data_IF_931437127586
#
_entry.id   IF_931437127586
#
_cell.length_a   1.000
_cell.length_b   1.000
_cell.length_c   1.000
_cell.angle_alpha   90.00
_cell.angle_beta   90.00
_cell.angle_gamma   90.00
#
_symmetry.space_group_name_H-M   'P 1'
#
loop_
_entity.id
_entity.type
_entity.pdbx_description
1 polymer ?
#
# COMPACT_ATOMS: atom_id res chain seq x y z
N UNK A 1 -13.37 -24.69 -7.52
CA UNK A 1 -12.37 -24.52 -8.06
C UNK A 1 -11.43 -23.35 -7.69
N UNK A 2 -9.83 -23.25 -7.08
CA UNK A 2 -9.25 -22.30 -6.38
C UNK A 2 -8.69 -21.64 -7.36
N UNK A 3 -8.57 -20.42 -7.94
CA UNK A 3 -8.54 -19.76 -8.96
C UNK A 3 -6.73 -19.33 -8.55
N UNK A 4 -5.76 -19.96 -8.85
CA UNK A 4 -4.52 -19.68 -9.17
C UNK A 4 -4.23 -18.70 -9.80
N UNK A 5 -3.83 -17.17 -9.30
CA UNK A 5 -3.07 -16.25 -10.11
C UNK A 5 -2.37 -16.98 -10.38
N UNK A 6 -1.96 -16.88 -12.17
CA UNK A 6 -0.79 -17.32 -12.47
C UNK A 6 0.41 -16.93 -12.70
N UNK A 7 0.07 -15.35 -12.72
CA UNK A 7 0.76 -14.12 -12.84
C UNK A 7 1.35 -13.94 -11.82
N UNK A 8 0.57 -13.86 -10.57
CA UNK A 8 1.13 -13.58 -9.21
C UNK A 8 0.77 -11.90 -8.41
N UNK A 9 0.10 -11.31 -9.45
CA UNK A 9 0.68 -9.99 -9.49
C UNK A 9 -0.66 -9.38 -7.99
N UNK A 10 -0.31 -8.66 -7.32
CA UNK A 10 -0.87 -8.02 -6.28
C UNK A 10 -0.53 -6.30 -6.27
N UNK A 11 -1.44 -5.97 -5.20
CA UNK A 11 -1.62 -4.51 -4.94
C UNK A 11 -1.70 -4.69 -3.31
N UNK A 12 -0.73 -4.20 -2.52
CA UNK A 12 -0.65 -3.69 -1.00
C UNK A 12 -0.95 -2.40 -0.58
N UNK A 13 -2.38 -2.33 -0.03
CA UNK A 13 -3.05 -1.33 0.64
C UNK A 13 -2.11 -1.23 2.04
N UNK A 14 -1.08 -0.14 2.26
CA UNK A 14 -0.33 -0.17 3.57
C UNK A 14 -1.08 0.93 4.36
N UNK A 15 -1.03 0.78 5.81
CA UNK A 15 -1.27 1.77 6.83
C UNK A 15 -0.19 1.60 7.58
N UNK A 16 0.10 2.41 8.23
CA UNK A 16 0.83 3.23 9.63
C UNK A 16 -0.33 3.55 9.82
N UNK A 17 -1.22 2.85 11.52
CA UNK A 17 -2.32 2.84 11.76
C UNK A 17 -1.84 4.41 13.19
N UNK A 18 -1.00 4.33 13.62
CA UNK A 18 -0.36 5.28 14.77
C UNK A 18 -0.32 6.41 13.92
N UNK A 19 0.41 7.02 13.17
CA UNK A 19 1.45 7.94 12.57
C UNK A 19 0.31 8.88 12.08
N UNK A 20 0.32 10.22 12.71
CA UNK A 20 -0.19 11.79 12.47
C UNK A 20 -1.56 11.55 13.19
N UNK A 21 -0.93 11.79 14.35
CA UNK A 21 -1.46 12.28 15.29
C UNK A 21 -2.59 13.63 15.29
N UNK A 22 -3.94 13.76 15.90
CA UNK A 22 -4.60 15.21 15.63
C UNK A 22 -5.29 14.69 17.17
N UNK A 23 -4.59 15.20 17.74
CA UNK A 23 -5.36 15.16 19.10
C UNK A 23 -6.44 15.91 19.73
N UNK A 24 -6.45 17.16 18.61
CA UNK A 24 -8.03 17.77 18.59
C UNK A 24 -9.05 16.50 18.38
N UNK A 25 -8.89 15.43 17.21
CA UNK A 25 -9.47 15.11 16.91
C UNK A 25 -9.68 12.80 17.33
N UNK A 26 -9.57 12.91 18.70
CA UNK A 26 -9.61 12.42 19.09
C UNK A 26 -8.55 10.68 18.83
N UNK A 27 -7.73 10.94 18.48
CA UNK A 27 -6.67 10.21 18.01
C UNK A 27 -5.78 10.09 16.60
N UNK A 28 -4.94 8.57 16.67
CA UNK A 28 -3.86 9.02 15.34
C UNK A 28 -4.94 8.85 14.21
N UNK A 29 -4.68 9.60 12.74
CA UNK A 29 -5.63 9.46 11.48
C UNK A 29 -5.00 7.83 10.59
N UNK A 30 -3.74 7.82 11.36
CA UNK A 30 -3.03 7.15 10.25
C UNK A 30 -2.07 7.21 9.29
N UNK A 31 -0.99 6.52 8.08
CA UNK A 31 -0.43 7.36 7.02
C UNK A 31 -0.57 5.80 6.39
N UNK A 32 -1.02 6.28 5.03
CA UNK A 32 -1.05 5.28 3.84
C UNK A 32 -0.17 5.10 2.96
N UNK A 33 0.38 3.77 2.04
CA UNK A 33 1.22 4.09 1.11
C UNK A 33 1.00 2.55 0.30
N UNK A 34 1.14 2.82 -1.01
CA UNK A 34 0.77 1.56 -1.68
C UNK A 34 1.90 0.76 -2.50
N UNK A 35 1.87 -0.74 -2.52
CA UNK A 35 2.93 -1.27 -3.38
C UNK A 35 2.23 -1.77 -4.47
N UNK A 36 2.78 -1.99 -5.36
CA UNK A 36 2.27 -2.81 -6.72
C UNK A 36 3.05 -4.00 -7.55
N UNK A 37 3.00 -4.63 -7.75
CA UNK A 37 3.66 -5.86 -8.35
C UNK A 37 3.31 -6.99 -8.00
N UNK A 38 5.08 -8.03 -7.98
CA UNK A 38 5.13 -9.03 -7.65
C UNK A 38 6.55 -9.81 -7.54
N UNK A 39 6.76 -10.64 -6.79
CA UNK A 39 8.30 -11.40 -6.65
C UNK A 39 9.03 -11.43 -8.32
N UNK A 40 8.30 -11.76 -9.44
CA UNK A 40 8.44 -12.14 -10.58
C UNK A 40 8.99 -10.86 -11.38
N UNK A 41 8.52 -9.59 -11.06
CA UNK A 41 9.02 -8.63 -11.84
C UNK A 41 8.88 -7.77 -11.41
N UNK A 42 8.93 -8.28 -9.85
CA UNK A 42 9.07 -6.38 -9.28
C UNK A 42 7.82 -5.98 -8.65
N UNK A 43 8.25 -5.03 -7.40
CA UNK A 43 7.20 -4.03 -6.58
C UNK A 43 7.57 -2.53 -6.68
N UNK A 44 6.78 -1.92 -7.12
CA UNK A 44 6.97 -0.35 -6.78
C UNK A 44 6.18 -0.04 -5.64
N UNK A 45 7.17 0.66 -4.64
CA UNK A 45 6.40 1.75 -3.75
C UNK A 45 5.81 2.56 -4.26
N UNK A 46 4.96 3.57 -3.66
CA UNK A 46 4.51 4.54 -3.79
C UNK A 46 4.00 5.54 -2.22
N UNK A 47 4.46 6.65 -2.33
CA UNK A 47 4.23 7.21 -0.91
C UNK A 47 4.29 8.55 -0.90
N UNK A 48 3.29 9.74 -0.37
CA UNK A 48 3.70 11.17 -0.45
C UNK A 48 4.19 11.11 0.87
N UNK A 49 5.16 11.85 1.64
CA UNK A 49 5.57 12.32 2.97
C UNK A 49 4.85 13.53 2.98
N UNK A 50 4.40 13.94 4.15
CA UNK A 50 3.34 14.53 4.52
C UNK A 50 4.38 15.89 4.70
N UNK A 51 4.99 16.19 6.02
CA UNK A 51 5.18 17.84 6.00
C UNK A 51 6.94 17.63 6.39
N UNK A 52 7.57 16.26 5.80
CA UNK A 52 8.88 16.59 5.60
C UNK A 52 9.46 15.36 4.85
N UNK A 53 10.89 15.73 4.37
CA UNK A 53 11.27 14.23 3.78
C UNK A 53 11.37 13.43 4.12
N UNK A 54 11.66 11.86 3.25
CA UNK A 54 11.79 10.49 3.33
C UNK A 54 13.38 10.89 3.83
N UNK A 55 13.14 10.23 5.47
CA UNK A 55 14.71 9.92 6.03
C UNK A 55 15.74 8.94 5.10
N UNK A 56 15.19 8.65 3.88
CA UNK A 56 15.79 7.21 3.04
C UNK A 56 15.95 7.81 1.75
N UNK A 57 15.06 8.78 1.16
CA UNK A 57 15.33 8.99 -0.17
C UNK A 57 15.99 10.47 -0.18
N UNK A 58 15.53 11.25 0.63
CA UNK A 58 15.47 12.61 1.05
C UNK A 58 14.55 13.39 0.13
N UNK A 59 13.68 12.91 -0.43
CA UNK A 59 12.83 12.90 -1.32
C UNK A 59 10.95 13.65 -0.88
N UNK A 60 10.27 14.12 -0.91
CA UNK A 60 9.06 14.67 -0.49
C UNK A 60 8.25 13.25 -0.24
N UNK A 61 8.61 12.90 -1.75
CA UNK A 61 7.58 11.72 -1.70
C UNK A 61 8.36 10.63 -2.46
N UNK A 62 8.24 9.29 -2.27
CA UNK A 62 8.88 8.67 -2.37
C UNK A 62 8.03 7.32 -3.52
N UNK A 63 9.07 7.03 -4.19
CA UNK A 63 8.92 5.53 -5.60
C UNK A 63 10.02 4.68 -5.03
N UNK A 64 10.22 3.67 -5.04
CA UNK A 64 10.94 2.61 -4.70
C UNK A 64 10.76 1.71 -4.99
N UNK A 65 11.64 0.97 -5.78
CA UNK A 65 11.44 -0.64 -6.64
C UNK A 65 12.46 -1.54 -5.67
N UNK A 66 11.79 -2.76 -5.21
CA UNK A 66 11.66 -3.72 -4.65
C UNK A 66 11.76 -4.94 -5.66
N UNK A 67 12.64 -5.99 -4.97
CA UNK A 67 12.74 -7.38 -5.95
C UNK A 67 11.99 -8.16 -5.81
N UNK A 68 11.56 -8.52 -4.17
CA UNK A 68 10.58 -9.03 -3.70
C UNK A 68 9.51 -8.33 -2.45
N UNK A 69 8.86 -9.16 -1.90
CA UNK A 69 8.26 -8.06 -0.94
C UNK A 69 8.39 -8.41 0.52
N UNK A 70 9.59 -9.29 0.27
CA UNK A 70 10.32 -9.55 1.59
C UNK A 70 11.74 -8.95 1.89
N UNK A 71 11.92 -8.03 1.08
CA UNK A 71 12.91 -6.98 0.77
C UNK A 71 12.15 -6.06 1.42
N UNK A 72 11.16 -5.45 1.38
CA UNK A 72 10.43 -4.33 1.31
C UNK A 72 10.42 -4.49 2.78
N UNK A 73 9.37 -5.76 3.31
CA UNK A 73 8.87 -5.99 4.48
C UNK A 73 10.04 -5.85 5.77
N UNK A 74 11.46 -6.58 5.05
CA UNK A 74 12.64 -6.21 5.84
C UNK A 74 13.22 -4.55 5.95
N UNK A 75 12.91 -3.98 5.03
CA UNK A 75 13.28 -2.61 4.94
C UNK A 75 13.20 -1.51 6.10
N UNK A 76 13.61 -0.91 6.73
CA UNK A 76 13.04 0.19 7.16
C UNK A 76 11.46 1.30 7.01
N UNK A 77 11.32 1.39 5.56
CA UNK A 77 10.26 1.80 5.14
C UNK A 77 8.79 0.35 5.45
N UNK A 78 9.43 -0.68 5.10
CA UNK A 78 8.56 -1.70 5.45
C UNK A 78 8.36 -1.93 6.73
N UNK A 79 8.93 -1.71 7.86
CA UNK A 79 9.01 -1.78 9.22
C UNK A 79 7.81 -0.55 9.75
N UNK A 80 7.66 0.46 8.94
CA UNK A 80 6.82 1.34 9.73
C UNK A 80 5.43 1.02 9.89
N UNK A 81 5.32 -0.01 8.41
CA UNK A 81 3.75 0.01 8.22
C UNK A 81 3.27 -1.42 9.39
N UNK A 82 2.47 -0.95 10.59
CA UNK A 82 1.74 -1.66 11.60
C UNK A 82 0.89 -2.70 10.84
N UNK A 83 -0.03 -2.62 9.51
CA UNK A 83 -1.12 -3.01 9.00
C UNK A 83 -1.00 -2.75 7.50
N UNK A 84 -1.18 -3.91 6.80
CA UNK A 84 -1.28 -4.07 5.27
C UNK A 84 -2.38 -5.30 4.59
N UNK A 85 -3.00 -4.61 3.39
CA UNK A 85 -3.57 -5.64 3.08
C UNK A 85 -3.83 -5.74 1.50
N UNK A 86 -3.33 -6.96 1.00
CA UNK A 86 -3.18 -7.27 0.14
C UNK A 86 -4.04 -8.13 -1.08
N UNK A 87 -4.30 -7.28 -2.67
CA UNK A 87 -5.48 -7.77 -2.84
C UNK A 87 -4.77 -8.53 -4.30
N UNK A 88 -4.50 -9.52 -4.93
CA UNK A 88 -4.50 -10.44 -6.24
C UNK A 88 -5.24 -9.51 -7.52
N UNK A 89 -3.84 -9.02 -8.06
CA UNK A 89 -4.47 -8.16 -9.59
C UNK A 89 -3.82 -9.01 -10.76
N UNK A 90 -4.07 -8.51 -11.98
CA UNK A 90 -3.84 -8.86 -12.75
C UNK A 90 -2.73 -8.03 -13.70
N UNK A 91 -1.41 -8.64 -14.73
CA UNK A 91 -0.77 -7.61 -14.55
C UNK A 91 -0.86 -6.23 -15.67
N UNK A 92 -2.29 -6.24 -16.36
CA UNK A 92 -2.62 -5.12 -16.50
C UNK A 92 -3.43 -3.59 -15.86
N UNK A 93 -3.93 -4.31 -15.00
CA UNK A 93 -4.39 -3.62 -13.28
C UNK A 93 -2.54 -3.43 -12.56
N UNK A 94 -1.67 -3.89 -13.01
CA UNK A 94 -0.44 -3.57 -12.12
C UNK A 94 0.02 -1.93 -13.38
N UNK A 95 0.21 -2.17 -14.47
CA UNK A 95 0.52 -1.41 -15.42
C UNK A 95 -0.31 -0.10 -15.31
N UNK A 96 -1.21 -0.26 -14.81
CA UNK A 96 -2.01 1.02 -15.33
C UNK A 96 -1.96 1.81 -13.60
N UNK A 97 -2.05 0.80 -12.66
CA UNK A 97 -1.40 1.40 -11.85
C UNK A 97 0.47 2.05 -10.97
N UNK A 98 0.70 1.48 -11.76
CA UNK A 98 2.17 1.97 -11.87
C UNK A 98 2.25 3.35 -12.67
N UNK A 99 1.71 3.11 -14.22
CA UNK A 99 1.51 4.36 -15.07
C UNK A 99 1.13 5.46 -14.31
N UNK A 100 -0.35 5.45 -13.31
CA UNK A 100 -0.49 6.34 -12.53
C UNK A 100 0.68 6.83 -11.44
N UNK A 101 0.88 5.53 -11.02
CA UNK A 101 2.22 5.86 -9.26
C UNK A 101 3.31 6.80 -9.95
N UNK A 102 4.00 7.07 -11.35
CA UNK A 102 4.68 7.54 -11.69
C UNK A 102 4.49 8.33 -12.08
N UNK A 103 3.38 8.68 -12.67
CA UNK A 103 2.97 10.32 -13.06
C UNK A 103 2.55 11.01 -12.15
N UNK A 104 2.12 10.78 -10.83
CA UNK A 104 1.64 11.43 -9.72
C UNK A 104 2.52 11.76 -8.58
N UNK A 105 3.19 10.60 -8.24
CA UNK A 105 4.14 10.12 -6.89
C UNK A 105 4.25 11.56 -6.47
N UNK A 106 5.10 12.41 -7.41
CA UNK A 106 5.52 13.60 -7.18
C UNK A 106 4.88 15.27 -7.36
N UNK A 107 3.68 15.15 -7.64
CA UNK A 107 3.19 16.00 -7.98
C UNK A 107 3.04 16.54 -6.90
N UNK A 108 3.29 18.31 -6.81
CA UNK A 108 3.56 18.90 -5.49
C UNK A 108 1.94 19.15 -5.00
N UNK A 109 1.61 18.73 -3.49
CA UNK A 109 1.13 19.16 -3.03
C UNK A 109 0.09 20.58 -3.40
N UNK A 110 -0.93 20.85 -4.48
CA UNK A 110 -1.83 22.03 -4.52
C UNK A 110 -1.88 22.54 -3.74
N UNK A 111 -1.40 23.85 -3.75
CA UNK A 111 -1.61 24.91 -2.46
C UNK A 111 -2.39 25.81 -3.01
N UNK A 112 -3.32 25.34 -3.75
CA UNK A 112 -5.07 26.43 -3.34
C UNK A 112 -6.18 25.39 -3.16
N UNK A 113 -6.78 25.51 -1.97
CA UNK A 113 -7.99 25.96 -1.78
C UNK A 113 -7.96 25.99 -0.32
N UNK A 114 -7.95 27.57 0.36
CA UNK A 114 -8.18 27.43 2.09
C UNK A 114 -9.39 28.47 2.06
N UNK A 115 -10.47 28.64 2.49
CA UNK A 115 -11.27 30.09 2.49
C UNK A 115 -10.87 30.67 4.30
N UNK A 116 -10.33 30.37 5.05
CA UNK A 116 -10.28 30.93 6.72
C UNK A 116 -9.03 30.76 7.23
N UNK A 117 -7.71 29.87 6.44
CA UNK A 117 -6.11 29.53 7.21
C UNK A 117 -5.03 29.14 6.18
N UNK A 118 -4.93 29.60 5.04
CA UNK A 118 -3.92 29.30 4.17
C UNK A 118 -3.02 28.09 4.23
N UNK A 119 -4.20 26.82 4.58
CA UNK A 119 -3.61 25.75 3.74
C UNK A 119 -4.25 24.41 3.14
N UNK A 120 -4.00 23.99 2.19
CA UNK A 120 -4.45 23.84 1.20
C UNK A 120 -4.88 22.09 0.86
N UNK A 121 -5.72 21.85 0.58
CA UNK A 121 -6.84 20.61 0.53
C UNK A 121 -6.11 19.20 -0.87
N UNK A 122 -4.48 19.77 -1.14
CA UNK A 122 -4.02 18.66 -2.04
C UNK A 122 -4.03 16.88 -1.46
N UNK A 123 -4.14 15.96 -2.71
CA UNK A 123 -3.46 14.75 -2.80
C UNK A 123 -2.29 14.36 -1.81
N UNK A 124 -3.36 13.56 -0.12
CA UNK A 124 -2.38 13.32 0.69
C UNK A 124 -2.06 12.06 0.48
N UNK A 125 -1.47 11.57 1.43
CA UNK A 125 -0.55 9.44 1.67
C UNK A 125 -1.72 8.65 1.06
N UNK A 126 -3.06 9.21 1.88
CA UNK A 126 -4.24 8.42 1.58
C UNK A 126 -4.51 8.43 0.33
N UNK A 127 -4.93 10.01 -0.32
CA UNK A 127 -5.21 10.01 -1.91
C UNK A 127 -4.71 9.22 -3.06
N UNK A 128 -3.25 9.43 -2.97
CA UNK A 128 -1.95 9.26 -3.59
C UNK A 128 -2.40 7.79 -3.38
N UNK A 129 -2.57 6.69 -2.22
CA UNK A 129 -2.28 5.31 -2.43
C UNK A 129 -4.03 5.08 -3.10
N UNK A 130 -4.86 5.67 -2.71
CA UNK A 130 -6.41 4.80 -3.16
C UNK A 130 -6.53 5.40 -4.49
N UNK A 131 -5.92 6.39 -4.77
CA UNK A 131 -5.78 6.90 -6.39
C UNK A 131 -4.83 5.78 -7.43
N UNK A 132 -4.44 5.59 -7.26
CA UNK A 132 -3.14 4.46 -7.40
C UNK A 132 -3.90 2.98 -7.65
N UNK A 133 -4.38 2.43 -6.19
CA UNK A 133 -5.06 1.24 -6.33
C UNK A 133 -6.28 1.83 -7.36
N UNK A 134 -7.40 2.70 -7.31
CA UNK A 134 -8.13 2.48 -8.30
C UNK A 134 -8.01 3.11 -9.41
N UNK A 135 -6.95 3.61 -9.83
CA UNK A 135 -6.56 3.47 -11.65
C UNK A 135 -6.52 1.64 -11.74
N UNK A 136 -5.84 0.60 -10.67
CA UNK A 136 -6.24 -0.41 -11.08
C UNK A 136 -8.01 -0.93 -11.09
N UNK A 137 -8.79 -0.10 -11.07
CA UNK A 137 -9.95 -0.49 -10.85
C UNK A 137 -10.36 -1.51 -9.60
N UNK A 138 -10.21 -0.77 -8.27
CA UNK A 138 -10.58 -1.66 -6.89
C UNK A 138 -11.11 -0.38 -6.19
N UNK A 139 -12.14 -0.66 -5.50
CA UNK A 139 -12.93 0.24 -4.73
C UNK A 139 -12.56 0.82 -3.73
N UNK A 140 -12.27 2.23 -3.71
CA UNK A 140 -11.62 2.83 -2.88
C UNK A 140 -12.71 3.75 -2.45
N UNK A 141 -12.86 4.02 -1.23
CA UNK A 141 -13.57 5.33 -0.87
C UNK A 141 -12.33 6.18 0.20
N UNK A 142 -12.94 7.42 0.34
CA UNK A 142 -11.86 8.46 0.25
C UNK A 142 -12.71 9.58 1.41
N UNK A 143 -12.93 8.78 2.69
CA UNK A 143 -13.34 9.54 3.76
C UNK A 143 -12.54 10.77 3.96
N UNK A 144 -13.47 12.13 4.20
CA UNK A 144 -12.48 13.38 4.31
C UNK A 144 -12.73 13.35 5.74
N UNK A 145 -11.89 14.62 6.14
CA UNK A 145 -12.33 15.10 7.39
C UNK A 145 -11.05 16.15 7.47
N UNK A 146 -12.04 17.37 7.68
CA UNK A 146 -11.20 18.92 7.40
C UNK A 146 -10.31 18.79 6.08
N UNK A 147 -11.22 18.16 5.43
CA UNK A 147 -10.86 18.36 3.74
C UNK A 147 -9.51 17.52 3.18
N UNK A 148 -8.85 16.73 4.12
CA UNK A 148 -7.97 15.53 3.58
C UNK A 148 -8.58 13.97 4.18
N UNK A 149 -8.34 13.20 3.43
CA UNK A 149 -8.72 11.67 3.39
C UNK A 149 -7.93 10.81 4.49
N UNK A 150 -9.51 10.38 5.45
CA UNK A 150 -8.51 9.82 6.76
C UNK A 150 -7.98 8.18 6.45
N UNK A 151 -6.71 8.05 6.81
CA UNK A 151 -5.54 6.68 6.29
C UNK A 151 -6.30 5.41 6.86
N UNK A 152 -6.88 5.56 8.13
CA UNK A 152 -7.16 4.57 8.88
C UNK A 152 -8.54 4.12 8.35
N UNK A 153 -9.79 4.96 8.32
CA UNK A 153 -11.09 4.93 7.62
C UNK A 153 -10.43 4.13 6.25
N UNK A 154 -10.36 5.14 5.23
CA UNK A 154 -9.70 4.14 4.33
C UNK A 154 -9.14 3.00 3.64
N UNK A 155 -8.41 2.87 4.91
CA UNK A 155 -7.94 1.20 5.02
C UNK A 155 -8.58 -0.09 5.31
N UNK A 156 -9.36 0.47 6.33
CA UNK A 156 -10.53 -0.03 6.89
C UNK A 156 -12.11 -0.48 5.66
N UNK A 157 -12.12 0.71 5.24
CA UNK A 157 -12.93 0.41 3.96
C UNK A 157 -12.57 -0.69 2.50
N UNK A 158 -11.55 0.00 2.44
CA UNK A 158 -10.74 -1.12 1.59
C UNK A 158 -10.37 -2.05 1.45
N UNK A 159 -9.98 -2.97 2.52
CA UNK A 159 -10.65 -4.26 3.50
C UNK A 159 -11.39 -5.05 2.95
N UNK A 160 -12.95 -3.89 3.52
CA UNK A 160 -13.97 -4.83 3.62
C UNK A 160 -14.76 -5.05 2.30
N UNK A 161 -14.21 -3.72 1.29
CA UNK A 161 -15.05 -3.69 -0.37
C UNK A 161 -14.13 -4.85 -0.72
N UNK A 162 -12.86 -5.21 -0.73
CA UNK A 162 -11.85 -6.01 -2.04
C UNK A 162 -11.54 -7.01 -1.14
N UNK A 163 -11.65 -8.47 -1.85
CA UNK A 163 -11.38 -9.76 -1.36
C UNK A 163 -9.78 -10.20 -1.42
N UNK A 164 -9.02 -9.93 -0.58
CA UNK A 164 -7.59 -9.76 -0.25
C UNK A 164 -7.64 -10.73 1.39
N UNK A 165 -6.69 -10.22 1.49
CA UNK A 165 -5.70 -10.99 2.81
C UNK A 165 -4.86 -10.21 3.42
N UNK A 166 -4.55 -10.04 5.05
CA UNK A 166 -3.25 -9.79 5.39
C UNK A 166 -1.86 -9.65 5.09
N UNK A 167 -1.41 -8.69 4.55
CA UNK A 167 -0.11 -8.60 3.77
C UNK A 167 0.84 -9.57 5.19
N UNK A 168 0.73 -9.80 6.16
CA UNK A 168 1.55 -10.81 7.25
C UNK A 168 1.13 -12.11 7.20
N UNK A 169 -0.38 -12.44 6.74
CA UNK A 169 -0.72 -14.17 6.32
C UNK A 169 -0.21 -14.31 5.75
N UNK A 170 0.32 -13.84 4.42
CA UNK A 170 0.46 -14.28 3.28
C UNK A 170 2.25 -14.70 3.42
N UNK A 171 2.24 -16.27 3.75
CA UNK A 171 3.66 -16.93 3.35
C UNK A 171 4.32 -16.69 2.50
N UNK A 172 5.20 -15.66 2.24
CA UNK A 172 5.66 -16.14 0.55
C UNK A 172 6.66 -17.08 -0.02
N UNK A 173 5.29 -17.64 -1.03
CA UNK A 173 5.78 -19.06 -1.23
C UNK A 173 7.19 -19.19 -1.57
N UNK A 174 8.02 -20.14 -1.20
CA UNK A 174 9.33 -20.17 -1.62
C UNK A 174 9.32 -20.73 -2.57
N UNK A 175 9.38 -20.37 -3.59
CA UNK A 175 9.82 -21.61 -4.62
C UNK A 175 11.57 -21.69 -4.86
N UNK A 176 11.66 -23.34 -5.23
CA UNK A 176 12.86 -23.94 -5.62
C UNK A 176 13.51 -23.30 -7.04
N UNK A 177 14.84 -23.60 -6.96
CA UNK A 177 15.65 -23.50 -7.83
C UNK A 177 15.06 -23.77 -9.27
N UNK A 178 13.61 -24.37 -9.33
CA UNK A 178 13.11 -24.99 -10.55
C UNK A 178 12.11 -24.16 -10.84
N UNK A 179 11.43 -23.33 -9.92
CA UNK A 179 10.04 -22.39 -9.62
C UNK A 179 9.20 -23.48 -9.73
N UNK A 180 9.26 -24.42 -8.54
CA UNK A 180 8.11 -25.46 -8.04
C UNK A 180 7.45 -24.85 -6.08
N UNK A 181 6.78 -24.34 -6.08
CA UNK A 181 6.38 -24.49 -4.89
C UNK A 181 7.02 -25.41 -3.90
N UNK A 182 7.71 -24.34 -2.73
CA UNK A 182 8.52 -25.51 -1.55
C UNK A 182 6.93 -26.23 -0.96
N UNK A 183 7.18 -27.59 -0.97
CA UNK A 183 6.14 -28.34 -0.07
C UNK A 183 6.59 -28.20 1.48
N UNK A 184 7.55 -27.59 1.95
CA UNK A 184 7.63 -27.30 3.44
C UNK A 184 7.28 -26.40 3.54
N UNK A 185 7.53 -25.24 3.09
CA UNK A 185 6.40 -23.68 3.07
C UNK A 185 4.68 -24.06 3.21
N UNK A 186 4.26 -25.32 2.50
CA UNK A 186 2.72 -25.85 2.74
C UNK A 186 2.74 -26.22 3.90
N UNK A 187 3.48 -26.82 4.92
CA UNK A 187 3.11 -27.92 5.72
C UNK A 187 3.56 -26.90 7.01
N UNK A 188 4.21 -26.13 6.99
CA UNK A 188 4.59 -24.79 8.04
C UNK A 188 3.54 -23.90 8.62
N UNK A 189 2.20 -23.77 7.01
CA UNK A 189 1.65 -22.94 6.86
C UNK A 189 0.09 -23.34 7.93
N UNK A 190 0.09 -25.18 8.15
CA UNK A 190 -1.26 -25.48 9.04
C UNK A 190 -0.49 -25.92 10.28
N UNK A 191 0.73 -26.00 10.29
CA UNK A 191 0.97 -26.37 11.60
C UNK A 191 1.03 -25.07 12.82
N UNK A 192 0.74 -24.28 11.81
CA UNK A 192 0.70 -22.35 13.01
C UNK A 192 -0.78 -22.47 13.26
N UNK A 193 -1.93 -22.67 12.17
CA UNK A 193 -3.24 -22.72 12.54
C UNK A 193 -4.11 -23.97 12.93
N UNK A 194 -3.34 -24.90 13.51
CA UNK A 194 -3.67 -25.53 15.06
C UNK A 194 -4.40 -26.71 14.32
N UNK A 195 -4.15 -27.41 13.24
CA UNK A 195 -4.70 -28.37 13.09
C UNK A 195 -4.34 -29.43 13.33
#
# INVERSE_FOLDING_TARGET
MRYVDPSGHDVVLLNDSQSVNIKLLGGPQGHNAVLVGNDKTGWVYYCKNGFGPSKITGEKNDRIEYKKLSDFKSSEIGQRYDRGYRVKTSQKQDDVMKTYGDKNYNKPYDLISDPWFGGNLAENCADLAGEVAGAGGLEVSYPKLLGGTIPNKQYDNFRKSNPGTDWRDTFDYKYDSNGRQDENSYNEYYAKLGK
#
